data_IF_997563201124
#
_entry.id   IF_997563201124
#
_cell.length_a   1.000
_cell.length_b   1.000
_cell.length_c   1.000
_cell.angle_alpha   90.00
_cell.angle_beta   90.00
_cell.angle_gamma   90.00
#
_symmetry.space_group_name_H-M   'P 1'
#
loop_
_entity.id
_entity.type
_entity.pdbx_description
1 polymer ?
#
# COMPACT_ATOMS: atom_id res chain seq x y z
N UNK A 1 16.92 -6.53 -15.97
CA UNK A 1 15.79 -6.36 -14.81
C UNK A 1 14.26 -7.13 -15.45
N UNK A 2 13.86 -8.14 -14.82
CA UNK A 2 12.67 -8.70 -14.94
C UNK A 2 11.34 -7.63 -14.39
N UNK A 3 10.64 -7.54 -14.58
CA UNK A 3 9.24 -6.96 -14.03
C UNK A 3 8.64 -7.57 -13.60
N UNK A 4 8.59 -8.67 -13.32
CA UNK A 4 8.16 -9.86 -12.24
C UNK A 4 9.25 -8.82 -10.59
N UNK A 5 10.47 -8.62 -10.99
CA UNK A 5 11.59 -8.39 -9.84
C UNK A 5 11.20 -6.87 -9.25
N UNK A 6 10.85 -5.86 -10.16
CA UNK A 6 10.47 -4.32 -10.47
C UNK A 6 8.96 -4.17 -9.49
N UNK A 7 8.27 -5.34 -9.97
CA UNK A 7 6.73 -4.87 -9.22
C UNK A 7 6.70 -5.57 -7.82
N UNK A 8 7.78 -6.67 -7.75
CA UNK A 8 7.83 -6.97 -6.47
C UNK A 8 8.52 -6.22 -5.20
N UNK A 9 9.58 -4.98 -5.66
CA UNK A 9 9.89 -4.05 -5.18
C UNK A 9 8.71 -2.87 -4.88
N UNK A 10 7.74 -2.54 -6.07
CA UNK A 10 6.83 -1.98 -5.63
C UNK A 10 6.11 -1.93 -4.70
N UNK A 11 5.64 -3.61 -4.58
CA UNK A 11 5.16 -3.93 -3.35
C UNK A 11 5.60 -3.75 -1.68
N UNK A 12 6.66 -4.18 -1.92
CA UNK A 12 7.57 -3.90 -0.63
C UNK A 12 7.42 -2.31 -0.30
N UNK A 13 7.53 -1.49 -1.34
CA UNK A 13 7.44 -0.37 -1.31
C UNK A 13 5.96 0.53 -0.64
N UNK A 14 4.60 0.03 -1.30
CA UNK A 14 3.30 0.22 -0.80
C UNK A 14 3.33 -0.36 0.61
N UNK A 15 4.02 -1.46 0.89
CA UNK A 15 3.88 -1.77 2.34
C UNK A 15 4.12 -0.64 3.41
N UNK A 16 5.64 0.02 3.15
CA UNK A 16 6.25 1.04 3.67
C UNK A 16 5.62 2.42 3.74
N UNK A 17 4.91 2.54 2.40
CA UNK A 17 4.06 3.92 2.42
C UNK A 17 2.33 3.49 3.87
N UNK A 18 1.70 2.29 3.40
CA UNK A 18 1.27 1.72 4.26
C UNK A 18 1.40 2.82 5.72
N UNK A 19 2.27 1.52 6.24
CA UNK A 19 2.84 1.88 7.72
C UNK A 19 3.06 3.88 8.32
N UNK A 20 3.49 3.98 7.01
CA UNK A 20 3.68 5.82 7.07
C UNK A 20 1.90 6.53 7.26
N UNK A 21 1.44 6.02 6.36
CA UNK A 21 -0.21 6.86 6.32
C UNK A 21 -0.29 6.34 7.75
N UNK A 22 -0.71 4.74 8.61
CA UNK A 22 -1.31 4.53 9.43
C UNK A 22 -0.73 5.86 10.48
N UNK A 23 0.49 5.39 11.02
CA UNK A 23 1.30 6.24 11.36
C UNK A 23 1.10 8.22 11.80
N UNK A 24 0.69 8.70 10.31
CA UNK A 24 -0.28 10.04 10.35
C UNK A 24 -1.68 9.85 10.46
N UNK A 25 -2.35 9.06 10.45
CA UNK A 25 -3.67 8.77 10.97
C UNK A 25 -3.82 8.72 12.47
N UNK A 26 -2.60 8.30 12.86
CA UNK A 26 -2.77 7.68 14.59
C UNK A 26 -2.50 9.33 15.68
N UNK A 27 -1.74 10.21 14.36
CA UNK A 27 -1.59 11.70 14.72
C UNK A 27 -2.63 12.32 14.65
N UNK A 28 -3.52 12.44 14.12
CA UNK A 28 -4.84 13.16 14.02
C UNK A 28 -6.17 12.41 14.60
N UNK A 29 -6.13 11.50 14.98
CA UNK A 29 -7.54 10.52 15.16
C UNK A 29 -7.49 11.06 16.85
N UNK A 30 -8.86 11.88 16.71
CA UNK A 30 -9.29 12.24 18.57
C UNK A 30 -8.74 13.79 18.29
N UNK A 31 -8.40 14.45 17.84
CA UNK A 31 -7.62 15.66 17.18
C UNK A 31 -8.80 16.20 16.71
N UNK A 32 -8.88 17.99 16.80
CA UNK A 32 -9.67 18.53 16.07
C UNK A 32 -9.56 18.72 14.68
N UNK A 33 -8.65 17.79 14.27
CA UNK A 33 -8.46 17.59 12.57
C UNK A 33 -9.13 16.15 12.24
N UNK A 34 -10.23 15.88 12.64
CA UNK A 34 -10.73 14.85 12.42
C UNK A 34 -10.84 13.96 11.27
N UNK A 35 -11.10 14.94 10.29
CA UNK A 35 -11.44 15.35 8.73
C UNK A 35 -10.14 14.94 7.76
N UNK A 36 -8.77 15.10 8.79
CA UNK A 36 -7.81 14.61 8.31
C UNK A 36 -7.31 13.28 8.20
N UNK A 37 -7.77 12.88 9.40
CA UNK A 37 -7.60 11.43 9.68
C UNK A 37 -8.46 10.51 9.23
N UNK A 38 -10.02 11.39 8.37
CA UNK A 38 -10.96 10.53 7.78
C UNK A 38 -10.05 10.37 6.00
N UNK A 39 -9.48 11.34 5.85
CA UNK A 39 -8.69 11.46 4.34
C UNK A 39 -7.69 10.26 4.14
N UNK A 40 -6.85 10.07 5.17
CA UNK A 40 -6.07 9.37 5.56
C UNK A 40 -6.51 8.29 5.47
N UNK A 41 -7.33 7.84 6.33
CA UNK A 41 -7.85 6.34 6.03
C UNK A 41 -8.41 5.64 4.81
N UNK A 42 -9.19 6.50 4.29
CA UNK A 42 -9.14 6.19 2.57
C UNK A 42 -8.22 6.19 1.92
N UNK A 43 -7.26 7.00 2.30
CA UNK A 43 -5.90 6.58 1.71
C UNK A 43 -5.00 4.69 1.63
N UNK A 44 -5.17 5.18 2.90
CA UNK A 44 -4.67 3.62 3.41
C UNK A 44 -5.56 2.54 2.57
N UNK A 45 -6.70 2.79 3.01
CA UNK A 45 -7.77 1.72 2.51
C UNK A 45 -7.28 1.66 0.23
N UNK A 46 -7.20 2.42 0.03
CA UNK A 46 -6.66 2.74 -1.29
C UNK A 46 -5.59 2.02 -1.62
N UNK A 47 -4.32 2.44 -1.12
CA UNK A 47 -2.91 1.58 -0.99
C UNK A 47 -2.87 0.36 -0.45
N UNK A 48 -3.71 -0.26 0.63
CA UNK A 48 -3.97 -1.43 0.74
C UNK A 48 -4.48 -2.55 -0.72
N UNK A 49 -5.64 -1.78 -1.16
CA UNK A 49 -6.59 -2.08 -2.22
C UNK A 49 -5.30 -2.90 -3.70
N UNK A 50 -4.79 -1.56 -3.80
CA UNK A 50 -4.01 -2.09 -4.61
C UNK A 50 -2.02 -2.84 -4.74
N UNK A 51 -2.06 -2.86 -3.10
CA UNK A 51 -1.06 -3.67 -2.68
C UNK A 51 -1.44 -5.28 -2.93
N UNK A 52 -2.50 -5.47 -2.29
CA UNK A 52 -3.56 -6.71 -2.58
C UNK A 52 -3.20 -7.37 -4.13
N UNK A 53 -3.78 -6.19 -4.92
CA UNK A 53 -3.88 -6.56 -6.56
C UNK A 53 -2.78 -6.79 -7.19
N UNK A 54 -1.16 -5.91 -7.09
CA UNK A 54 0.05 -6.32 -6.93
C UNK A 54 0.44 -7.51 -6.55
N UNK A 55 0.21 -7.73 -5.90
CA UNK A 55 0.60 -9.59 -5.16
C UNK A 55 0.33 -10.54 -5.90
N UNK A 56 -1.35 -10.16 -6.58
CA UNK A 56 -1.39 -11.34 -7.29
C UNK A 56 -0.45 -11.28 -8.54
N UNK A 57 -0.49 -9.93 -9.63
CA UNK A 57 -0.13 -9.99 -10.32
C UNK A 57 1.25 -10.48 -10.26
N UNK A 58 2.37 -10.13 -9.35
CA UNK A 58 3.61 -10.45 -9.33
C UNK A 58 3.53 -12.33 -8.88
N UNK A 59 2.83 -13.20 -8.12
CA UNK A 59 2.62 -14.20 -8.01
C UNK A 59 1.85 -14.62 -9.57
N UNK A 60 1.31 -14.26 -10.62
CA UNK A 60 0.70 -14.79 -11.68
C UNK A 60 2.41 -14.50 -12.65
N UNK A 61 3.40 -13.84 -12.62
CA UNK A 61 4.05 -13.20 -13.59
C UNK A 61 5.33 -14.45 -13.34
N UNK A 62 5.40 -14.37 -11.95
CA UNK A 62 6.80 -15.38 -11.66
C UNK A 62 6.14 -17.15 -12.01
N UNK A 63 5.01 -17.54 -12.02
CA UNK A 63 4.17 -18.85 -12.08
C UNK A 63 4.63 -18.83 -14.04
N UNK A 64 4.75 -17.62 -14.78
CA UNK A 64 4.36 -18.08 -16.03
C UNK A 64 6.10 -17.99 -16.53
N UNK A 65 7.04 -17.34 -15.70
CA UNK A 65 8.53 -17.53 -15.63
C UNK A 65 8.99 -18.55 -15.67
N UNK A 66 7.97 -19.57 -15.32
CA UNK A 66 8.61 -20.70 -14.82
C UNK A 66 8.26 -21.69 -15.84
#
# INVERSE_FOLDING_TARGET
MSSSADLASVHSSLEQLMTRVSGAVDEFTGTMDEDVSIGLMEVERSLRTANRRLERIVKELRSRER
#
